data_IF_116361941517
#
_entry.id   IF_116361941517
#
_cell.length_a   1.000
_cell.length_b   1.000
_cell.length_c   1.000
_cell.angle_alpha   90.00
_cell.angle_beta   90.00
_cell.angle_gamma   90.00
#
_symmetry.space_group_name_H-M   'P 1'
#
loop_
_entity.id
_entity.type
_entity.pdbx_description
1 polymer ?
#
# COMPACT_ATOMS: atom_id res chain seq x y z
N UNK A 1 -2.92 41.51 16.06
CA UNK A 1 -2.49 40.65 17.17
C UNK A 1 -3.14 39.73 18.25
N UNK A 2 -4.01 40.45 18.63
CA UNK A 2 -5.44 39.84 19.71
C UNK A 2 -6.41 38.71 18.79
N UNK A 3 -6.63 38.64 17.66
CA UNK A 3 -7.58 37.63 16.93
C UNK A 3 -6.55 36.42 16.83
N UNK A 4 -5.13 36.64 16.83
CA UNK A 4 -4.45 35.40 16.93
C UNK A 4 -4.66 34.76 17.82
N UNK A 5 -4.88 35.13 18.94
CA UNK A 5 -4.65 34.36 20.39
C UNK A 5 -5.62 33.97 20.78
N UNK A 6 -7.39 34.19 20.13
CA UNK A 6 -8.46 33.37 20.24
C UNK A 6 -8.69 32.29 19.58
N UNK A 7 -7.79 32.18 18.28
CA UNK A 7 -8.11 31.29 17.40
C UNK A 7 -7.30 30.34 17.76
N UNK A 8 -5.78 30.26 18.42
CA UNK A 8 -4.98 29.28 19.30
C UNK A 8 -5.69 27.73 19.82
N UNK A 9 -6.36 28.31 21.06
CA UNK A 9 -7.25 27.83 21.74
C UNK A 9 -8.36 26.85 21.17
N UNK A 10 -8.84 27.81 19.64
CA UNK A 10 -10.27 27.17 19.38
C UNK A 10 -9.68 26.08 18.39
N UNK A 11 -8.20 26.05 18.06
CA UNK A 11 -7.90 25.11 16.94
C UNK A 11 -7.63 23.44 18.11
N UNK A 12 -7.06 24.19 19.09
CA UNK A 12 -6.48 23.49 19.81
C UNK A 12 -7.42 22.40 20.29
N UNK A 13 -8.72 22.85 20.61
CA UNK A 13 -10.35 22.80 21.20
C UNK A 13 -11.25 21.14 20.00
N UNK A 14 -10.91 21.94 19.19
CA UNK A 14 -11.27 20.84 17.95
C UNK A 14 -10.51 19.70 17.23
N UNK A 15 -9.15 20.11 17.53
CA UNK A 15 -8.36 19.81 17.64
C UNK A 15 -8.52 17.94 18.82
N UNK A 16 -8.47 18.56 19.89
CA UNK A 16 -8.96 17.56 20.87
C UNK A 16 -10.34 16.55 20.73
N UNK A 17 -11.30 17.16 20.28
CA UNK A 17 -12.97 16.73 20.17
C UNK A 17 -12.56 15.52 19.16
N UNK A 18 -11.90 15.55 18.18
CA UNK A 18 -12.19 15.13 16.86
C UNK A 18 -10.67 13.66 16.67
N UNK A 19 -9.42 14.34 17.57
CA UNK A 19 -8.51 13.19 17.72
C UNK A 19 -8.21 13.17 19.18
N UNK A 20 -7.85 11.48 19.22
CA UNK A 20 -7.47 10.89 20.50
C UNK A 20 -5.89 10.93 20.32
N UNK A 21 -5.61 11.77 20.98
CA UNK A 21 -3.49 11.55 21.13
C UNK A 21 -3.46 10.28 22.30
N UNK A 22 -2.81 8.87 21.10
CA UNK A 22 -1.94 7.85 21.80
C UNK A 22 -0.34 8.05 22.02
N UNK A 23 -0.08 8.27 23.44
CA UNK A 23 1.52 8.10 23.70
C UNK A 23 2.14 7.14 23.17
N UNK A 24 2.42 6.69 21.77
CA UNK A 24 3.07 5.93 21.52
C UNK A 24 4.50 6.29 20.70
N UNK A 25 5.07 5.76 21.96
CA UNK A 25 6.98 6.27 21.79
C UNK A 25 7.78 4.76 20.95
N UNK A 26 7.77 5.56 19.62
CA UNK A 26 8.77 4.71 18.44
C UNK A 26 10.04 5.33 18.36
N UNK A 27 10.94 4.87 18.20
CA UNK A 27 12.30 5.05 17.73
C UNK A 27 12.62 3.72 16.99
N UNK A 28 13.04 4.24 15.72
CA UNK A 28 13.77 3.47 14.84
C UNK A 28 15.47 3.96 14.87
N UNK A 29 16.58 3.13 15.02
CA UNK A 29 17.59 3.13 15.06
C UNK A 29 17.97 3.12 13.45
N UNK A 30 18.90 3.95 12.98
CA UNK A 30 19.79 3.42 11.84
C UNK A 30 20.05 2.54 11.36
N UNK A 31 19.62 1.73 10.38
CA UNK A 31 20.26 0.56 9.76
C UNK A 31 20.30 0.52 8.32
N UNK A 32 20.91 -0.77 8.17
CA UNK A 32 21.09 -1.01 6.50
C UNK A 32 19.52 -2.03 6.84
N UNK A 33 18.47 -1.70 5.54
CA UNK A 33 17.60 -2.57 5.36
C UNK A 33 17.73 -3.14 3.79
N UNK A 34 17.32 -3.90 3.73
CA UNK A 34 16.95 -5.22 2.50
C UNK A 34 15.65 -4.52 2.17
N UNK A 35 15.44 -3.94 1.48
CA UNK A 35 13.87 -3.84 0.62
C UNK A 35 13.65 -4.32 -1.25
N UNK A 36 12.50 -4.59 -1.46
CA UNK A 36 12.50 -4.98 -3.10
C UNK A 36 12.42 -3.33 -3.81
N UNK A 37 13.29 -3.80 -4.74
CA UNK A 37 13.70 -2.34 -5.69
C UNK A 37 12.37 -2.43 -6.42
N UNK A 38 12.02 -0.75 -6.01
CA UNK A 38 10.62 -0.74 -6.29
C UNK A 38 10.15 -0.43 -7.98
N UNK A 39 11.38 -0.23 -8.37
CA UNK A 39 11.26 -0.42 -10.48
C UNK A 39 10.64 -1.40 -10.92
N UNK A 40 11.49 -2.92 -10.02
CA UNK A 40 11.38 -4.18 -10.16
C UNK A 40 9.81 -4.32 -9.96
N UNK A 41 9.46 -4.41 -9.17
CA UNK A 41 8.21 -3.90 -8.51
C UNK A 41 6.53 -3.60 -9.37
N UNK A 42 7.47 -2.45 -9.74
CA UNK A 42 6.40 -1.12 -10.64
C UNK A 42 6.41 -2.47 -12.07
N UNK A 43 7.28 -3.00 -12.70
CA UNK A 43 7.49 -3.78 -14.36
C UNK A 43 6.51 -5.05 -13.22
N UNK A 44 6.89 -5.57 -12.34
CA UNK A 44 6.07 -6.76 -12.44
C UNK A 44 4.46 -6.61 -11.87
N UNK A 45 3.89 -5.44 -11.36
CA UNK A 45 2.64 -5.11 -11.60
C UNK A 45 2.13 -4.63 -13.18
N UNK A 46 2.94 -3.59 -13.74
CA UNK A 46 2.77 -3.77 -15.21
C UNK A 46 2.14 -4.73 -16.14
N UNK A 47 3.31 -6.29 -15.67
CA UNK A 47 2.77 -7.29 -16.26
C UNK A 47 1.68 -7.64 -16.17
N UNK A 48 1.16 -8.01 -14.32
CA UNK A 48 0.06 -8.44 -14.17
C UNK A 48 -0.75 -7.38 -14.89
N UNK A 49 -1.05 -6.52 -14.50
CA UNK A 49 -2.08 -5.66 -15.09
C UNK A 49 -2.84 -5.84 -16.48
N UNK A 50 -1.65 -6.08 -17.34
CA UNK A 50 -1.87 -6.39 -18.93
C UNK A 50 -2.15 -7.59 -19.44
N UNK A 51 -1.45 -8.61 -18.20
CA UNK A 51 -2.55 -9.93 -18.50
C UNK A 51 -3.61 -9.77 -18.03
N UNK A 52 -4.13 -9.74 -17.01
CA UNK A 52 -5.32 -9.24 -16.91
C UNK A 52 -6.27 -9.01 -17.00
N UNK A 53 -6.19 -8.29 -17.86
CA UNK A 53 -7.41 -7.47 -19.01
C UNK A 53 -7.33 -8.29 -20.16
N UNK A 54 -6.23 -9.27 -20.57
CA UNK A 54 -6.17 -10.35 -21.54
C UNK A 54 -7.35 -10.96 -20.95
N UNK A 55 -7.04 -12.00 -20.05
CA UNK A 55 -7.44 -13.00 -19.19
C UNK A 55 -8.89 -12.53 -19.11
N UNK A 56 -9.62 -11.66 -18.61
CA UNK A 56 -10.81 -11.10 -18.43
C UNK A 56 -11.85 -11.00 -19.74
N UNK A 57 -11.29 -10.42 -20.70
CA UNK A 57 -11.46 -10.16 -21.86
C UNK A 57 -12.06 -11.78 -22.79
N UNK A 58 -10.72 -12.52 -22.83
CA UNK A 58 -11.05 -14.20 -23.60
C UNK A 58 -11.74 -14.45 -22.17
N UNK A 59 -12.02 -14.64 -21.00
CA UNK A 59 -12.58 -15.81 -20.04
C UNK A 59 -14.13 -15.28 -20.43
N UNK A 60 -14.58 -13.55 -19.95
CA UNK A 60 -16.30 -13.38 -20.77
C UNK A 60 -16.13 -13.43 -21.97
N UNK A 61 -15.83 -13.87 -23.23
CA UNK A 61 -15.96 -14.07 -24.36
C UNK A 61 -16.49 -15.29 -24.94
N UNK A 62 -15.66 -16.40 -23.91
CA UNK A 62 -15.35 -17.71 -24.11
C UNK A 62 -16.41 -18.93 -23.59
N UNK A 63 -16.83 -18.13 -22.08
CA UNK A 63 -17.53 -18.78 -20.95
C UNK A 63 -19.00 -18.30 -20.69
N UNK A 64 -19.92 -18.48 -20.70
CA UNK A 64 -21.15 -18.20 -20.85
C UNK A 64 -21.56 -18.37 -18.90
N UNK A 65 -20.65 -19.32 -18.24
CA UNK A 65 -21.11 -19.71 -16.92
C UNK A 65 -20.35 -19.02 -16.12
N UNK A 66 -21.08 -18.28 -15.41
CA UNK A 66 -20.68 -17.38 -14.11
C UNK A 66 -19.75 -18.25 -13.00
N UNK A 67 -20.28 -19.20 -12.63
CA UNK A 67 -19.63 -20.42 -11.91
C UNK A 67 -17.95 -20.50 -12.42
N UNK A 68 -18.40 -21.51 -13.61
CA UNK A 68 -16.89 -21.77 -14.52
C UNK A 68 -16.32 -20.32 -14.98
N UNK A 69 -16.69 -19.33 -14.87
CA UNK A 69 -16.10 -18.24 -15.46
C UNK A 69 -14.90 -17.84 -13.90
N UNK A 70 -15.67 -17.88 -12.83
CA UNK A 70 -15.21 -17.44 -11.49
C UNK A 70 -13.54 -18.16 -11.15
N UNK A 71 -13.57 -19.73 -11.20
CA UNK A 71 -12.92 -20.34 -11.29
C UNK A 71 -11.61 -20.82 -12.23
N UNK A 72 -12.18 -20.28 -13.64
CA UNK A 72 -11.06 -20.01 -14.89
C UNK A 72 -10.56 -18.64 -14.51
N UNK A 73 -11.29 -17.63 -14.40
CA UNK A 73 -10.00 -16.59 -13.81
C UNK A 73 -9.20 -16.39 -12.48
N UNK A 74 -9.76 -17.03 -11.47
CA UNK A 74 -8.79 -17.46 -10.59
C UNK A 74 -7.19 -18.18 -10.98
N UNK A 75 -7.90 -19.22 -11.51
CA UNK A 75 -6.58 -20.21 -12.02
C UNK A 75 -5.73 -19.14 -13.07
N UNK A 76 -6.17 -18.72 -13.88
CA UNK A 76 -5.51 -18.02 -14.83
C UNK A 76 -4.62 -16.82 -14.26
N UNK A 77 -5.58 -16.06 -13.51
CA UNK A 77 -4.41 -15.09 -12.33
C UNK A 77 -3.51 -15.48 -11.95
N UNK A 78 -3.80 -16.32 -11.43
CA UNK A 78 -2.49 -17.05 -10.42
C UNK A 78 -1.35 -17.93 -11.30
N UNK A 79 -1.95 -18.36 -12.61
CA UNK A 79 -0.51 -18.49 -13.23
C UNK A 79 -0.18 -17.67 -13.41
N UNK A 80 -0.92 -16.34 -14.34
CA UNK A 80 -0.17 -15.22 -14.35
C UNK A 80 0.59 -14.28 -13.68
N UNK A 81 0.42 -14.31 -12.41
CA UNK A 81 1.66 -14.18 -10.71
C UNK A 81 2.40 -14.41 -11.02
N UNK A 82 2.40 -15.87 -11.22
CA UNK A 82 3.95 -16.73 -11.06
C UNK A 82 4.67 -16.45 -12.74
N UNK A 83 4.23 -16.49 -13.91
CA UNK A 83 4.67 -15.99 -15.12
C UNK A 83 5.30 -14.85 -14.85
N UNK A 84 4.40 -13.67 -14.25
CA UNK A 84 5.11 -12.28 -14.08
C UNK A 84 6.20 -12.06 -13.33
N UNK A 85 6.44 -13.31 -12.22
CA UNK A 85 7.30 -12.94 -11.29
C UNK A 85 8.78 -13.95 -11.70
N UNK A 86 8.44 -14.83 -12.71
CA UNK A 86 9.45 -15.41 -13.44
C UNK A 86 10.37 -14.70 -14.25
N UNK A 87 10.09 -13.37 -15.13
CA UNK A 87 9.78 -12.13 -15.70
C UNK A 87 10.62 -11.69 -15.53
N UNK A 88 9.82 -11.14 -13.99
CA UNK A 88 10.33 -9.64 -12.80
C UNK A 88 10.43 -10.15 -11.54
N UNK A 89 11.85 -10.90 -11.29
CA UNK A 89 12.26 -11.66 -9.87
C UNK A 89 11.80 -10.51 -9.20
N UNK A 90 11.84 -10.82 -8.00
CA UNK A 90 12.08 -10.10 -6.70
C UNK A 90 13.47 -10.04 -6.63
N UNK A 91 14.03 -8.76 -6.21
CA UNK A 91 15.00 -8.27 -6.71
C UNK A 91 15.41 -7.19 -5.14
N UNK A 92 16.40 -7.49 -4.26
CA UNK A 92 16.59 -6.89 -3.16
C UNK A 92 17.55 -5.72 -3.24
N UNK A 93 16.68 -4.59 -2.74
CA UNK A 93 18.38 -3.23 -2.63
C UNK A 93 18.36 -2.94 -1.02
N UNK A 94 19.73 -2.39 -0.73
CA UNK A 94 20.27 -2.04 0.59
C UNK A 94 19.86 -0.91 0.23
N UNK A 95 18.82 -0.52 1.57
CA UNK A 95 18.38 0.95 1.59
C UNK A 95 19.15 1.22 3.08
N UNK A 96 18.99 2.51 3.51
CA UNK A 96 19.90 2.66 4.43
C UNK A 96 18.49 3.76 5.19
N UNK A 97 18.30 2.99 6.25
CA UNK A 97 16.85 3.69 7.49
C UNK A 97 17.64 4.91 7.79
N UNK A 98 16.92 6.12 7.77
CA UNK A 98 16.94 7.03 8.66
C UNK A 98 16.62 6.83 10.11
N UNK A 99 17.49 7.59 11.46
CA UNK A 99 16.71 7.72 12.52
C UNK A 99 15.13 8.33 12.46
N UNK A 100 14.61 7.60 13.14
CA UNK A 100 12.88 8.00 12.98
C UNK A 100 12.50 8.05 14.79
N UNK A 101 12.15 9.23 15.03
CA UNK A 101 10.95 9.22 16.35
C UNK A 101 10.16 9.68 16.37
N UNK A 102 9.11 8.43 16.78
CA UNK A 102 7.42 9.14 16.51
C UNK A 102 7.18 9.25 18.26
N UNK A 103 6.19 10.02 18.68
CA UNK A 103 5.83 10.22 19.87
C UNK A 103 4.73 9.68 20.63
N UNK A 104 3.88 11.34 19.31
CA UNK A 104 2.68 10.86 19.61
C UNK A 104 1.91 10.41 18.30
N UNK A 105 0.93 9.32 18.67
CA UNK A 105 -0.31 8.90 17.30
C UNK A 105 -1.46 9.52 17.62
N UNK A 106 -1.68 10.17 16.69
CA UNK A 106 -3.71 10.60 16.07
C UNK A 106 -3.90 9.94 15.87
N UNK A 107 -5.03 9.51 16.42
CA UNK A 107 -6.47 8.43 15.86
C UNK A 107 -7.47 8.93 15.70
N UNK A 108 -8.27 9.41 14.53
CA UNK A 108 -9.45 10.13 14.70
C UNK A 108 -10.43 9.13 15.21
N UNK A 109 -11.54 9.41 16.21
CA UNK A 109 -11.97 9.31 17.39
C UNK A 109 -13.18 8.82 16.65
N UNK A 110 -13.95 8.87 15.43
CA UNK A 110 -15.34 8.54 14.72
C UNK A 110 -15.76 8.12 13.65
#
# INVERSE_FOLDING_TARGET
>A
MRRLIFLLPLVIIIGTIFFETEVNIFVTLPKKIEKSDLNQENLFFECVNAKDKIIHAQTFSSIDNPDVQREVLSAKKNQALLECRDIYPVKMTVINQSFEINIFDFKYRY
#
